data_IF_489491375075
#
_entry.id   IF_489491375075
#
_cell.length_a   1.000
_cell.length_b   1.000
_cell.length_c   1.000
_cell.angle_alpha   90.00
_cell.angle_beta   90.00
_cell.angle_gamma   90.00
#
_symmetry.space_group_name_H-M   'P 1'
#
loop_
_entity.id
_entity.type
_entity.pdbx_description
1 polymer ?
#
# COMPACT_ATOMS: atom_id res chain seq x y z
N UNK A 1 6.51 10.82 29.24
CA UNK A 1 5.73 9.62 28.38
C UNK A 1 6.17 8.79 28.19
N UNK A 2 5.72 7.65 28.34
CA UNK A 2 6.26 6.25 27.55
C UNK A 2 5.86 5.80 26.20
N UNK A 3 6.57 6.19 25.01
CA UNK A 3 6.29 6.06 23.60
C UNK A 3 6.12 4.52 23.49
N UNK A 4 4.75 4.34 22.78
CA UNK A 4 5.00 2.61 22.51
C UNK A 4 5.89 2.30 21.33
N UNK A 5 6.18 0.86 21.99
CA UNK A 5 7.28 0.53 21.11
C UNK A 5 6.45 0.33 19.08
N UNK A 6 6.61 1.07 18.44
CA UNK A 6 6.42 0.95 17.27
C UNK A 6 6.62 -0.22 16.48
N UNK A 7 7.72 -0.74 16.49
CA UNK A 7 8.51 -1.65 15.92
C UNK A 7 7.22 -3.33 15.98
N UNK A 8 7.06 -3.34 17.31
CA UNK A 8 6.74 -3.98 17.73
C UNK A 8 5.01 -4.17 17.49
N UNK A 9 4.77 -3.14 17.06
CA UNK A 9 2.90 -3.21 16.06
C UNK A 9 2.87 -3.55 14.99
N UNK A 10 1.72 -4.46 14.64
CA UNK A 10 1.21 -4.81 13.28
C UNK A 10 0.72 -3.60 12.56
N UNK A 11 0.83 -4.25 11.23
CA UNK A 11 0.66 -2.60 10.30
C UNK A 11 -1.18 -1.90 10.85
N UNK A 12 -1.78 -2.76 11.33
CA UNK A 12 -3.23 -2.21 11.41
C UNK A 12 -3.01 -1.09 12.77
N UNK A 13 -2.54 -1.97 13.51
CA UNK A 13 -1.75 -0.66 14.82
C UNK A 13 -1.45 0.56 14.66
N UNK A 14 -0.18 0.53 13.65
CA UNK A 14 0.46 1.33 13.58
C UNK A 14 -0.31 2.22 12.72
N UNK A 15 -1.40 1.80 11.35
CA UNK A 15 -2.23 2.71 11.07
C UNK A 15 -3.53 3.51 12.18
N UNK A 16 -3.95 2.56 12.98
CA UNK A 16 -4.67 3.45 13.99
C UNK A 16 -4.05 4.50 14.57
N UNK A 17 -3.05 4.00 15.20
CA UNK A 17 -2.10 4.87 15.86
C UNK A 17 -1.59 6.21 15.36
N UNK A 18 -1.61 6.09 14.01
CA UNK A 18 -1.28 7.31 12.94
C UNK A 18 -2.35 7.98 12.83
N UNK A 19 -3.23 7.58 12.61
CA UNK A 19 -4.32 8.01 12.25
C UNK A 19 -4.93 9.37 13.48
N UNK A 20 -4.67 8.63 15.24
CA UNK A 20 -4.58 8.97 16.27
C UNK A 20 -3.62 10.47 16.67
N UNK A 21 -2.77 10.23 15.82
CA UNK A 21 -1.58 10.43 16.47
C UNK A 21 -0.57 11.24 14.91
N UNK A 22 -1.39 12.03 14.14
CA UNK A 22 -0.50 12.82 13.30
C UNK A 22 -0.09 13.22 13.13
N UNK A 23 0.85 13.73 14.22
CA UNK A 23 2.07 14.82 14.32
C UNK A 23 3.11 13.74 15.30
N UNK A 24 2.94 12.74 15.18
CA UNK A 24 4.08 11.71 15.54
C UNK A 24 4.68 11.12 14.47
N UNK A 25 5.28 11.73 14.07
CA UNK A 25 6.61 11.45 12.99
C UNK A 25 7.30 10.23 13.38
N UNK A 26 7.58 9.49 14.43
CA UNK A 26 8.14 7.99 14.15
C UNK A 26 7.20 7.57 14.12
N UNK A 27 5.97 7.49 15.00
CA UNK A 27 5.07 6.57 14.37
C UNK A 27 4.80 6.79 12.76
N UNK A 28 4.49 7.68 11.88
CA UNK A 28 4.51 7.10 10.53
C UNK A 28 5.73 6.94 9.68
N UNK A 29 6.68 7.14 10.66
CA UNK A 29 7.78 6.07 9.82
C UNK A 29 7.96 4.65 10.03
N UNK A 30 7.47 4.11 10.99
CA UNK A 30 7.01 3.03 11.42
C UNK A 30 6.40 2.22 10.83
N UNK A 31 4.97 2.67 10.30
CA UNK A 31 3.85 2.26 9.46
C UNK A 31 4.31 2.25 8.13
N UNK A 32 4.90 3.44 7.16
CA UNK A 32 5.38 3.62 5.98
C UNK A 32 6.42 2.33 5.89
N UNK A 33 7.12 1.91 6.99
CA UNK A 33 8.76 1.27 6.85
C UNK A 33 7.89 -0.14 7.02
N UNK A 34 7.39 -0.82 7.29
CA UNK A 34 6.14 -1.97 7.61
C UNK A 34 5.69 -2.18 6.69
N UNK A 35 4.66 -0.90 5.86
CA UNK A 35 3.82 -0.74 4.45
C UNK A 35 4.71 -1.65 3.21
N UNK A 36 6.18 -1.29 3.43
CA UNK A 36 7.25 -1.30 2.27
C UNK A 36 7.70 -2.77 2.43
N UNK A 37 7.84 -2.77 3.73
CA UNK A 37 8.50 -4.57 4.22
C UNK A 37 7.72 -5.51 3.98
N UNK A 38 6.09 -5.39 4.27
CA UNK A 38 4.93 -6.34 4.12
C UNK A 38 4.43 -6.33 2.45
N UNK A 39 4.94 -5.11 2.08
CA UNK A 39 4.32 -5.02 0.19
C UNK A 39 4.71 -5.65 -0.52
N UNK A 40 3.61 -6.78 -0.77
CA UNK A 40 3.81 -7.61 -2.32
C UNK A 40 3.70 -6.12 -3.61
N UNK A 41 3.23 -5.29 -3.31
CA UNK A 41 3.01 -4.26 -4.61
C UNK A 41 3.60 -4.44 -5.83
N UNK A 42 3.05 -4.54 -6.46
CA UNK A 42 3.10 -4.53 -8.35
C UNK A 42 3.20 -3.17 -8.51
N UNK A 43 4.82 -2.83 -8.70
CA UNK A 43 5.08 -1.41 -9.30
C UNK A 43 4.62 -0.97 -10.66
N UNK A 44 4.01 -0.15 -10.85
CA UNK A 44 3.11 0.56 -12.26
C UNK A 44 4.10 1.42 -12.21
N UNK A 45 5.04 1.46 -13.53
CA UNK A 45 5.19 2.89 -13.62
C UNK A 45 4.71 3.42 -14.42
N UNK A 46 5.02 4.90 -14.93
CA UNK A 46 3.95 5.90 -15.93
C UNK A 46 4.37 4.68 -17.28
N UNK A 47 3.22 5.09 -18.02
CA UNK A 47 3.25 4.45 -19.44
C UNK A 47 3.43 5.36 -20.12
N UNK A 48 4.61 4.75 -20.65
CA UNK A 48 4.84 5.59 -22.36
C UNK A 48 3.61 5.63 -22.85
N UNK A 49 3.26 4.86 -23.68
CA UNK A 49 2.01 4.62 -24.38
C UNK A 49 0.98 3.39 -23.99
N UNK A 50 0.06 3.75 -24.92
CA UNK A 50 -1.42 2.81 -24.77
C UNK A 50 -1.18 1.06 -24.70
N UNK A 51 -0.21 1.39 -25.31
CA UNK A 51 0.12 -0.65 -25.69
C UNK A 51 1.08 -1.15 -24.56
N UNK A 52 1.68 -0.16 -23.55
CA UNK A 52 1.95 -0.76 -22.34
C UNK A 52 1.01 -1.42 -21.48
N UNK A 53 -0.10 -1.01 -21.51
CA UNK A 53 -0.98 -1.58 -20.58
C UNK A 53 -1.13 -3.05 -20.78
N UNK A 54 -0.82 -3.29 -21.63
CA UNK A 54 -0.72 -5.13 -22.29
C UNK A 54 1.13 -5.76 -21.33
N UNK A 55 1.86 -5.21 -21.32
CA UNK A 55 2.96 -5.56 -19.86
C UNK A 55 2.30 -6.04 -18.63
N UNK A 56 1.11 -5.89 -18.17
CA UNK A 56 0.44 -5.37 -17.08
C UNK A 56 -0.74 -6.13 -17.19
N UNK A 57 -0.42 -7.61 -17.10
CA UNK A 57 -1.40 -8.76 -17.68
C UNK A 57 -2.65 -9.11 -16.22
N UNK A 58 -1.83 -8.83 -14.87
CA UNK A 58 -2.55 -8.94 -13.80
C UNK A 58 -3.58 -7.51 -13.54
N UNK A 59 -2.97 -6.26 -14.02
CA UNK A 59 -3.81 -5.25 -14.01
C UNK A 59 -5.27 -5.30 -15.16
N UNK A 60 -4.41 -5.69 -16.11
CA UNK A 60 -5.74 -5.89 -16.97
C UNK A 60 -7.30 -7.24 -16.91
N UNK A 61 -6.21 -7.98 -16.44
CA UNK A 61 -7.05 -9.05 -15.84
C UNK A 61 -8.32 -8.90 -14.76
N UNK A 62 -8.07 -7.68 -14.24
CA UNK A 62 -9.88 -6.76 -13.40
C UNK A 62 -10.23 -6.09 -14.08
N UNK A 63 -9.99 -5.69 -15.46
CA UNK A 63 -11.05 -5.05 -15.93
C UNK A 63 -11.85 -5.74 -17.63
N UNK A 64 -10.82 -7.45 -17.12
CA UNK A 64 -11.74 -8.04 -18.37
C UNK A 64 -13.18 -9.01 -17.83
N UNK A 65 -12.70 -9.33 -15.98
CA UNK A 65 -13.84 -9.97 -15.69
C UNK A 65 -14.87 -9.35 -15.38
N UNK A 66 -15.02 -7.96 -16.01
CA UNK A 66 -16.31 -7.11 -15.47
C UNK A 66 -16.96 -6.55 -16.82
N UNK A 67 -16.80 -7.22 -18.06
CA UNK A 67 -17.06 -7.31 -19.43
C UNK A 67 -17.60 -8.26 -19.47
N UNK A 68 -18.01 -9.38 -18.87
CA UNK A 68 -18.99 -10.46 -19.16
C UNK A 68 -20.57 -10.02 -18.64
N UNK A 69 -21.36 -9.57 -19.71
CA UNK A 69 -22.83 -9.80 -18.90
C UNK A 69 -23.05 -10.98 -18.30
N UNK A 70 -23.87 -10.64 -17.47
CA UNK A 70 -24.41 -11.59 -16.62
C UNK A 70 -25.85 -11.86 -17.18
#
# INVERSE_FOLDING_TARGET
MNKPNFQAMNRKELHDYVLTHREDQEAFYAYVDKLHAEGNWIEMPALESLEDIENYPDFTKRFRNDSQPR
#
